data_IF_775466829887
#
_entry.id   IF_775466829887
#
_cell.length_a   1.000
_cell.length_b   1.000
_cell.length_c   1.000
_cell.angle_alpha   90.00
_cell.angle_beta   90.00
_cell.angle_gamma   90.00
#
_symmetry.space_group_name_H-M   'P 1'
#
loop_
_entity.id
_entity.type
_entity.pdbx_description
1 polymer ?
#
# COMPACT_ATOMS: atom_id res chain seq x y z
N UNK A 1 -28.01 -29.52 -20.87
CA UNK A 1 -27.14 -28.50 -20.88
C UNK A 1 -25.42 -28.58 -19.90
N UNK A 2 -24.75 -29.11 -20.51
CA UNK A 2 -23.36 -29.48 -19.57
C UNK A 2 -23.19 -28.51 -18.47
N UNK A 3 -23.54 -28.75 -17.02
CA UNK A 3 -23.22 -27.92 -15.58
C UNK A 3 -21.57 -28.18 -15.55
N UNK A 4 -20.82 -27.99 -16.45
CA UNK A 4 -19.08 -28.18 -15.95
C UNK A 4 -19.03 -27.16 -15.44
N UNK A 5 -18.51 -27.48 -14.42
CA UNK A 5 -17.92 -26.51 -13.31
C UNK A 5 -16.76 -25.93 -13.42
N UNK A 6 -16.14 -25.12 -14.15
CA UNK A 6 -15.17 -24.55 -14.47
C UNK A 6 -14.00 -23.88 -13.77
N UNK A 7 -12.61 -23.90 -13.29
CA UNK A 7 -11.99 -22.78 -12.98
C UNK A 7 -11.12 -21.94 -13.73
N UNK A 8 -11.52 -20.47 -12.96
CA UNK A 8 -10.60 -19.59 -13.62
C UNK A 8 -10.29 -18.71 -12.82
N UNK A 9 -9.06 -17.57 -13.38
CA UNK A 9 -8.44 -16.54 -12.07
C UNK A 9 -9.40 -15.04 -12.76
N UNK A 10 -9.43 -14.17 -11.98
CA UNK A 10 -10.23 -12.58 -12.49
C UNK A 10 -9.16 -12.13 -12.58
N UNK A 11 -8.98 -11.49 -14.21
CA UNK A 11 -7.74 -11.07 -14.93
C UNK A 11 -8.38 -9.27 -14.69
N UNK A 12 -9.75 -9.03 -14.60
CA UNK A 12 -10.63 -7.61 -14.53
C UNK A 12 -11.31 -7.64 -13.72
N UNK A 13 -11.37 -6.52 -12.83
CA UNK A 13 -13.13 -6.08 -12.75
C UNK A 13 -13.31 -4.89 -13.01
N UNK A 14 -14.59 -4.67 -13.75
CA UNK A 14 -15.28 -3.33 -14.01
C UNK A 14 -15.85 -3.16 -12.95
N UNK A 15 -15.93 -2.18 -11.67
CA UNK A 15 -16.41 -1.51 -10.91
C UNK A 15 -17.70 -0.84 -11.08
N UNK A 16 -18.00 -0.12 -12.22
CA UNK A 16 -18.83 0.32 -12.66
C UNK A 16 -20.02 -0.53 -13.51
N UNK A 17 -19.70 -1.05 -13.74
CA UNK A 17 -20.83 -2.49 -14.76
C UNK A 17 -20.72 -3.73 -13.72
N UNK A 18 -19.87 -3.29 -12.87
CA UNK A 18 -20.32 -4.96 -11.93
C UNK A 18 -20.01 -6.27 -12.33
N UNK A 19 -19.23 -6.15 -13.54
CA UNK A 19 -18.54 -7.23 -13.93
C UNK A 19 -17.35 -7.88 -13.89
N UNK A 20 -16.93 -9.45 -13.80
CA UNK A 20 -15.07 -9.55 -13.95
C UNK A 20 -15.30 -10.19 -15.30
N UNK A 21 -14.24 -9.97 -15.55
CA UNK A 21 -13.16 -11.24 -16.27
C UNK A 21 -12.92 -12.07 -16.07
N UNK A 22 -13.08 -13.47 -16.44
CA UNK A 22 -12.15 -14.46 -16.19
C UNK A 22 -11.69 -15.53 -17.00
N UNK A 23 -10.08 -15.35 -16.61
CA UNK A 23 -9.27 -16.50 -17.24
C UNK A 23 -9.26 -17.66 -17.09
N UNK A 24 -9.37 -19.07 -18.32
CA UNK A 24 -9.25 -20.29 -17.78
C UNK A 24 -8.68 -20.83 -18.64
N UNK A 25 -8.36 -21.90 -18.18
CA UNK A 25 -8.04 -23.00 -19.42
C UNK A 25 -8.84 -23.72 -20.19
N UNK A 26 -8.64 -24.33 -21.48
CA UNK A 26 -9.58 -24.90 -22.26
C UNK A 26 -8.89 -25.80 -22.86
N UNK A 27 -9.06 -27.37 -23.14
CA UNK A 27 -7.84 -28.21 -23.76
C UNK A 27 -6.74 -27.21 -24.15
N UNK A 28 -5.41 -26.74 -23.36
CA UNK A 28 -4.51 -26.48 -23.22
C UNK A 28 -4.20 -25.17 -23.69
N UNK A 29 -5.81 -24.11 -24.08
CA UNK A 29 -6.30 -22.52 -25.11
C UNK A 29 -6.28 -21.91 -23.58
N UNK A 30 -6.14 -20.98 -23.00
CA UNK A 30 -6.00 -19.77 -22.25
C UNK A 30 -7.30 -19.10 -23.23
N UNK A 31 -8.68 -18.94 -22.38
CA UNK A 31 -10.05 -18.43 -23.07
C UNK A 31 -9.82 -17.52 -21.84
N UNK A 32 -11.09 -16.21 -22.41
CA UNK A 32 -11.78 -15.23 -21.58
C UNK A 32 -13.19 -14.95 -21.90
N UNK A 33 -13.77 -15.10 -20.42
CA UNK A 33 -15.04 -15.35 -20.30
C UNK A 33 -15.31 -13.75 -19.47
N UNK A 34 -16.69 -13.22 -19.50
CA UNK A 34 -17.20 -12.37 -18.76
C UNK A 34 -18.49 -12.56 -18.13
N UNK A 35 -18.37 -12.47 -16.32
CA UNK A 35 -19.89 -12.42 -16.14
C UNK A 35 -19.87 -11.43 -14.67
N UNK A 36 -21.93 -11.44 -14.88
CA UNK A 36 -22.08 -10.68 -13.89
C UNK A 36 -21.49 -10.71 -12.05
N UNK A 37 -21.51 -9.91 -11.12
CA UNK A 37 -21.31 -10.10 -10.06
C UNK A 37 -21.68 -9.34 -9.31
N UNK A 38 -22.57 -8.38 -9.84
CA UNK A 38 -23.65 -7.38 -9.24
C UNK A 38 -24.70 -7.95 -7.86
N UNK A 39 -24.83 -7.19 -6.68
CA UNK A 39 -25.42 -7.32 -5.86
C UNK A 39 -26.72 -8.07 -5.78
N UNK A 40 -27.77 -7.99 -6.74
CA UNK A 40 -28.58 -9.38 -7.20
C UNK A 40 -28.20 -10.11 -7.67
N UNK A 41 -27.42 -9.97 -8.36
CA UNK A 41 -26.68 -11.61 -9.11
C UNK A 41 -26.40 -12.53 -7.69
N UNK A 42 -25.26 -11.83 -7.12
CA UNK A 42 -24.87 -12.60 -5.93
C UNK A 42 -25.96 -12.76 -4.66
N UNK A 43 -26.85 -11.68 -4.86
CA UNK A 43 -28.08 -12.23 -4.04
C UNK A 43 -28.85 -13.40 -4.36
N UNK A 44 -29.02 -13.90 -5.52
CA UNK A 44 -29.76 -15.00 -6.21
C UNK A 44 -28.92 -16.03 -5.54
N UNK A 45 -27.40 -16.19 -5.52
CA UNK A 45 -26.86 -16.74 -5.55
C UNK A 45 -26.49 -17.09 -3.85
N UNK A 46 -26.92 -16.39 -3.48
CA UNK A 46 -26.76 -16.82 -1.81
C UNK A 46 -28.34 -17.25 -1.13
N UNK A 47 -29.34 -16.75 -2.03
CA UNK A 47 -30.16 -17.67 -1.81
C UNK A 47 -30.32 -19.08 -2.37
N UNK A 48 -30.00 -18.94 -3.27
CA UNK A 48 -30.01 -20.25 -3.95
C UNK A 48 -28.80 -21.44 -3.22
N UNK A 49 -28.23 -20.87 -2.12
CA UNK A 49 -27.37 -21.78 -1.20
C UNK A 49 -25.97 -21.95 -2.04
N UNK A 50 -25.34 -21.29 -3.27
CA UNK A 50 -24.11 -21.57 -4.18
C UNK A 50 -23.22 -20.80 -3.43
N UNK A 51 -23.44 -19.79 -3.07
CA UNK A 51 -22.67 -18.85 -2.15
C UNK A 51 -23.49 -18.49 -0.86
N UNK A 52 -21.76 -18.58 0.44
CA UNK A 52 -22.52 -18.73 1.46
C UNK A 52 -22.43 -16.87 1.75
N UNK A 53 -21.79 -16.09 1.12
CA UNK A 53 -21.42 -14.45 1.39
C UNK A 53 -21.16 -14.04 -0.13
N UNK A 54 -21.61 -12.76 0.31
CA UNK A 54 -21.30 -12.26 -1.09
C UNK A 54 -20.07 -11.72 -0.59
N UNK A 55 -18.84 -11.66 -1.70
CA UNK A 55 -18.14 -11.14 -2.35
C UNK A 55 -17.66 -10.12 -2.89
N UNK A 56 -16.41 -9.47 -2.69
CA UNK A 56 -15.98 -8.08 -3.59
C UNK A 56 -14.98 -8.61 -4.22
N UNK A 57 -14.85 -8.96 -5.26
CA UNK A 57 -14.31 -9.49 -6.58
C UNK A 57 -13.00 -8.25 -6.06
N UNK A 58 -12.01 -8.81 -6.63
CA UNK A 58 -10.92 -8.79 -7.26
C UNK A 58 -9.90 -9.21 -7.93
N UNK A 59 -9.02 -8.91 -8.81
CA UNK A 59 -8.01 -9.46 -9.45
C UNK A 59 -7.05 -10.16 -8.95
N UNK A 60 -6.83 -11.39 -9.54
CA UNK A 60 -6.30 -12.58 -9.11
C UNK A 60 -7.04 -13.88 -7.91
N UNK A 61 -8.09 -13.35 -8.06
CA UNK A 61 -9.35 -14.44 -7.39
C UNK A 61 -9.23 -15.68 -8.12
N UNK A 62 -9.39 -16.63 -7.66
CA UNK A 62 -9.53 -17.63 -8.56
C UNK A 62 -11.13 -18.42 -7.73
N UNK A 63 -11.79 -18.30 -8.68
CA UNK A 63 -12.94 -18.76 -9.10
C UNK A 63 -13.78 -19.98 -9.44
N UNK A 64 -14.65 -20.44 -8.99
CA UNK A 64 -15.47 -21.13 -9.85
C UNK A 64 -16.76 -20.19 -10.78
N UNK A 65 -17.01 -20.91 -11.70
CA UNK A 65 -18.14 -21.02 -12.50
C UNK A 65 -18.51 -21.83 -13.47
N UNK A 66 -19.44 -21.35 -13.98
CA UNK A 66 -20.26 -22.37 -15.18
C UNK A 66 -20.78 -21.55 -16.23
N UNK A 67 -19.88 -21.66 -18.22
CA UNK A 67 -19.79 -21.01 -18.57
C UNK A 67 -21.53 -21.29 -19.57
N UNK A 68 -22.57 -20.74 -20.23
CA UNK A 68 -23.49 -20.83 -20.66
C UNK A 68 -24.27 -19.23 -21.58
N UNK A 69 -25.01 -19.72 -22.27
CA UNK A 69 -25.40 -18.46 -23.36
C UNK A 69 -26.09 -17.46 -22.41
N UNK A 70 -25.55 -16.00 -22.28
CA UNK A 70 -26.35 -14.84 -21.81
C UNK A 70 -27.92 -15.68 -22.62
N UNK A 71 -28.74 -14.66 -21.46
CA UNK A 71 -29.82 -14.57 -21.73
C UNK A 71 -30.65 -14.05 -23.20
N UNK A 72 -30.26 -13.17 -23.66
CA UNK A 72 -30.07 -12.82 -24.61
C UNK A 72 -29.73 -13.74 -26.06
N UNK A 73 -29.03 -14.59 -26.08
CA UNK A 73 -28.63 -15.36 -26.87
C UNK A 73 -27.28 -15.46 -27.66
N UNK A 74 -26.99 -14.08 -27.55
CA UNK A 74 -25.87 -13.50 -28.47
C UNK A 74 -24.04 -14.02 -28.01
N UNK A 75 -23.97 -14.05 -26.89
CA UNK A 75 -22.68 -14.64 -25.82
C UNK A 75 -22.72 -15.48 -25.17
N UNK A 76 -21.27 -15.99 -24.91
CA UNK A 76 -21.00 -16.66 -23.45
C UNK A 76 -20.76 -15.94 -22.73
N UNK A 77 -21.46 -16.39 -21.35
CA UNK A 77 -20.94 -15.88 -20.34
C UNK A 77 -20.62 -16.75 -18.76
N UNK A 78 -19.90 -15.94 -17.64
CA UNK A 78 -19.88 -16.99 -17.12
C UNK A 78 -20.99 -16.92 -16.05
N UNK A 79 -21.43 -18.14 -15.13
CA UNK A 79 -22.59 -17.70 -14.62
C UNK A 79 -22.08 -18.48 -12.80
N UNK A 80 -23.20 -18.56 -11.77
CA UNK A 80 -22.93 -19.05 -10.47
C UNK A 80 -21.50 -18.99 -10.35
N UNK A 81 -20.62 -17.62 -10.36
CA UNK A 81 -19.32 -17.16 -10.20
C UNK A 81 -19.06 -17.44 -8.58
N UNK A 82 -18.06 -18.27 -7.87
CA UNK A 82 -17.86 -18.70 -6.91
C UNK A 82 -16.89 -18.30 -6.55
N UNK A 83 -16.62 -17.26 -5.52
CA UNK A 83 -14.60 -17.49 -5.18
C UNK A 83 -14.30 -18.05 -4.36
N UNK A 84 -13.52 -18.56 -4.41
CA UNK A 84 -12.69 -19.85 -4.14
C UNK A 84 -11.86 -19.24 -3.08
N UNK A 85 -10.27 -18.81 -3.22
CA UNK A 85 -9.32 -17.99 -2.76
C UNK A 85 -8.65 -17.04 -3.57
N UNK A 86 -7.46 -15.93 -3.08
CA UNK A 86 -6.73 -15.49 -3.63
C UNK A 86 -5.38 -15.04 -2.74
N UNK A 87 -4.13 -15.69 -3.46
CA UNK A 87 -3.19 -15.54 -3.08
C UNK A 87 -2.10 -14.67 -3.29
N UNK A 88 -2.42 -13.45 -4.36
CA UNK A 88 -1.73 -13.00 -4.58
C UNK A 88 -0.52 -11.82 -3.25
N UNK A 89 -1.46 -11.72 -2.36
CA UNK A 89 -0.83 -11.33 -1.32
C UNK A 89 0.06 -11.96 -0.29
N UNK A 90 -0.20 -13.17 -0.31
CA UNK A 90 0.75 -14.41 0.31
C UNK A 90 2.03 -14.62 -0.63
N UNK A 91 2.35 -14.54 -2.15
CA UNK A 91 2.99 -14.86 -2.94
C UNK A 91 3.78 -13.62 -2.72
N UNK A 92 3.24 -12.04 -3.01
CA UNK A 92 3.88 -11.10 -2.97
C UNK A 92 4.74 -11.00 -1.20
N UNK A 93 4.28 -11.69 -0.46
CA UNK A 93 4.35 -11.51 1.10
C UNK A 93 5.80 -12.67 1.12
N UNK A 94 5.87 -13.40 0.42
CA UNK A 94 6.71 -14.50 0.46
C UNK A 94 8.16 -14.63 -0.61
N UNK A 95 7.25 -13.72 -1.55
CA UNK A 95 8.65 -13.18 -2.44
C UNK A 95 9.34 -12.40 -1.58
N UNK A 96 8.33 -11.18 -0.86
CA UNK A 96 9.61 -10.47 -0.19
C UNK A 96 10.75 -10.70 0.87
N UNK A 97 10.32 -12.35 1.02
CA UNK A 97 10.69 -12.26 2.45
C UNK A 97 12.49 -12.83 1.90
N UNK A 98 12.45 -13.21 0.41
CA UNK A 98 13.69 -13.51 -0.42
C UNK A 98 14.18 -12.34 -0.83
N UNK A 99 13.45 -12.22 -1.57
CA UNK A 99 13.79 -10.75 -3.02
C UNK A 99 12.78 -9.38 -2.75
N UNK A 100 12.93 -8.48 -1.97
CA UNK A 100 11.73 -7.36 -1.53
C UNK A 100 12.22 -6.58 -2.55
N UNK A 101 11.76 -6.34 -3.84
CA UNK A 101 12.04 -5.78 -5.12
C UNK A 101 10.99 -5.78 -5.92
N UNK A 102 10.09 -4.78 -6.08
CA UNK A 102 8.98 -5.24 -6.98
C UNK A 102 9.31 -4.07 -7.97
N UNK A 103 8.52 -3.84 -9.26
CA UNK A 103 7.90 -3.20 -9.87
C UNK A 103 6.04 -2.65 -9.26
N UNK A 104 6.14 -1.18 -9.80
CA UNK A 104 4.77 -0.94 -9.75
C UNK A 104 4.52 0.50 -10.54
N UNK A 105 3.25 0.87 -10.08
CA UNK A 105 3.11 2.54 -10.71
C UNK A 105 2.60 3.19 -9.17
N UNK A 106 3.18 4.42 -9.01
CA UNK A 106 2.99 5.51 -8.56
C UNK A 106 1.31 6.47 -8.27
N UNK A 107 0.52 6.13 -7.67
CA UNK A 107 -0.86 6.91 -7.99
C UNK A 107 -1.09 7.82 -6.36
N UNK A 108 -1.89 8.39 -6.64
CA UNK A 108 -2.59 9.43 -5.33
C UNK A 108 -3.90 9.41 -5.62
N UNK A 109 -4.33 9.24 -4.04
CA UNK A 109 -5.56 9.21 -4.31
C UNK A 109 -5.94 9.77 -2.72
N UNK A 110 -7.02 10.99 -2.55
CA UNK A 110 -7.11 11.55 -1.34
C UNK A 110 -5.79 12.25 -0.40
N UNK A 111 -4.82 12.92 -1.55
CA UNK A 111 -4.20 13.25 -1.04
C UNK A 111 -2.68 12.26 -0.28
N UNK A 112 -2.98 10.68 -0.75
CA UNK A 112 -2.20 9.15 -0.36
C UNK A 112 -1.84 9.40 -0.87
N UNK A 113 -0.20 8.51 -1.50
CA UNK A 113 0.23 7.80 -2.33
C UNK A 113 -0.28 6.20 -1.76
N UNK A 114 -0.12 6.18 -2.98
CA UNK A 114 -0.09 4.38 -3.17
C UNK A 114 0.71 4.14 -4.17
N UNK A 115 1.69 2.89 -4.47
CA UNK A 115 1.82 1.92 -5.35
C UNK A 115 0.87 1.06 -5.76
N UNK A 116 0.55 0.59 -6.97
CA UNK A 116 -0.56 -0.20 -7.93
C UNK A 116 0.74 -0.86 -8.24
N UNK A 117 1.10 -2.57 -7.62
CA UNK A 117 2.22 -3.52 -7.98
C UNK A 117 1.31 -4.16 -9.40
N UNK A 118 2.68 -4.59 -10.54
CA UNK A 118 2.02 -4.27 -11.83
C UNK A 118 1.59 -5.79 -11.98
N UNK A 119 1.70 -6.94 -11.42
CA UNK A 119 2.09 -8.17 -11.75
C UNK A 119 0.46 -8.18 -11.04
N UNK A 120 0.35 -8.02 -9.74
CA UNK A 120 -1.11 -8.33 -9.07
C UNK A 120 -1.86 -7.34 -8.85
N UNK A 121 -1.61 -6.12 -9.30
CA UNK A 121 -2.58 -5.39 -9.57
C UNK A 121 -2.88 -4.51 -7.90
N UNK A 122 -2.30 -5.23 -6.75
CA UNK A 122 -2.17 -4.77 -5.27
C UNK A 122 -2.19 -3.37 -5.46
N UNK A 123 -2.79 -2.59 -4.60
CA UNK A 123 -2.27 -1.28 -3.89
C UNK A 123 -2.02 -1.23 -2.98
N UNK A 124 -0.67 -0.55 -2.33
CA UNK A 124 0.03 -0.82 -1.22
C UNK A 124 0.46 0.73 -0.99
N UNK A 125 0.11 1.29 -0.10
CA UNK A 125 0.21 2.51 0.64
C UNK A 125 1.64 2.62 0.93
N UNK A 126 1.68 4.03 0.36
CA UNK A 126 3.21 4.62 0.06
C UNK A 126 3.63 5.36 2.02
N UNK A 127 4.73 4.71 2.41
CA UNK A 127 5.27 5.40 3.51
C UNK A 127 6.18 6.73 3.27
N UNK A 128 5.44 7.91 3.15
CA UNK A 128 6.13 9.24 2.92
C UNK A 128 6.95 10.15 4.20
N UNK A 129 8.24 9.79 4.16
CA UNK A 129 8.45 10.43 5.47
C UNK A 129 8.19 11.83 5.53
N UNK A 130 8.53 12.61 6.61
CA UNK A 130 7.89 13.98 7.02
C UNK A 130 8.98 14.75 6.51
N UNK A 131 10.04 14.22 5.85
CA UNK A 131 11.50 14.61 5.46
C UNK A 131 11.68 14.22 4.07
N UNK A 132 11.11 14.13 3.39
CA UNK A 132 11.13 13.27 2.30
C UNK A 132 10.42 14.24 1.20
N UNK A 133 11.17 14.97 -0.15
CA UNK A 133 10.79 15.78 -1.16
C UNK A 133 9.09 14.36 -1.53
N UNK A 134 8.62 15.57 -1.52
CA UNK A 134 6.77 14.76 -2.05
C UNK A 134 7.26 14.27 -3.48
N UNK A 135 7.10 12.85 -4.35
CA UNK A 135 6.88 12.93 -5.34
C UNK A 135 5.91 13.65 -6.51
N UNK A 136 6.86 14.62 -7.69
CA UNK A 136 6.31 15.32 -8.25
C UNK A 136 5.11 14.77 -9.45
N UNK A 137 3.77 15.45 -9.65
CA UNK A 137 3.18 15.10 -10.25
C UNK A 137 3.54 14.31 -11.66
N UNK A 138 4.73 15.01 -12.14
CA UNK A 138 5.09 13.98 -13.30
C UNK A 138 5.63 12.57 -13.15
N UNK A 139 5.86 11.97 -11.92
CA UNK A 139 6.25 11.10 -11.59
C UNK A 139 5.01 9.97 -11.15
N UNK A 140 4.04 10.56 -11.00
CA UNK A 140 2.26 10.20 -11.25
C UNK A 140 2.66 8.97 -12.12
N UNK A 141 1.94 7.88 -12.26
CA UNK A 141 1.65 7.10 -13.23
C UNK A 141 2.92 5.90 -13.80
N UNK A 142 4.24 6.84 -13.34
CA UNK A 142 5.32 6.19 -14.17
C UNK A 142 5.38 4.98 -13.25
N UNK A 143 6.37 4.08 -13.92
CA UNK A 143 6.77 2.66 -13.29
C UNK A 143 7.94 3.43 -12.07
N UNK A 144 7.86 2.68 -11.20
CA UNK A 144 8.78 3.02 -9.80
C UNK A 144 9.38 1.14 -9.40
N UNK A 145 9.93 1.64 -8.54
CA UNK A 145 10.52 0.63 -7.60
C UNK A 145 10.35 0.57 -6.31
N UNK A 146 9.94 -0.37 -5.50
CA UNK A 146 9.70 -0.24 -4.32
C UNK A 146 9.69 -1.80 -3.62
N UNK A 147 9.91 -1.70 -2.14
CA UNK A 147 9.69 -2.52 -1.47
C UNK A 147 8.42 -2.77 -0.61
N UNK A 148 7.93 -3.99 0.08
CA UNK A 148 6.88 -3.86 1.11
C UNK A 148 7.49 -4.22 2.61
N UNK A 149 7.32 -2.89 3.39
CA UNK A 149 7.15 -3.15 4.83
C UNK A 149 6.21 -3.66 5.35
N UNK A 150 6.61 -3.87 6.92
CA UNK A 150 5.63 -4.76 7.82
C UNK A 150 4.70 -5.91 7.41
N UNK A 151 5.85 -6.57 6.39
CA UNK A 151 5.32 -8.16 5.81
C UNK A 151 4.75 -9.27 7.00
N UNK A 152 5.05 -8.80 8.69
CA UNK A 152 4.27 -9.81 9.47
C UNK A 152 2.83 -9.60 9.83
N UNK A 153 2.48 -8.40 9.47
CA UNK A 153 0.95 -7.91 9.52
C UNK A 153 0.33 -7.38 8.13
N UNK A 154 -0.11 -8.48 7.19
CA UNK A 154 -0.64 -8.33 6.22
C UNK A 154 -1.79 -7.22 5.84
N UNK A 155 -2.42 -6.62 6.64
CA UNK A 155 -3.37 -5.54 6.80
C UNK A 155 -2.47 -4.46 7.10
N UNK A 156 -1.55 -4.03 7.79
CA UNK A 156 -0.39 -2.90 7.68
C UNK A 156 0.46 -2.86 6.70
N UNK A 157 0.81 -3.71 5.57
CA UNK A 157 1.59 -3.84 4.79
C UNK A 157 2.07 -2.47 3.82
N UNK A 158 3.14 -1.78 4.01
CA UNK A 158 3.21 -0.26 3.38
C UNK A 158 4.33 -0.57 1.89
N UNK A 159 4.59 0.21 1.02
CA UNK A 159 5.29 0.60 0.29
C UNK A 159 6.43 1.40 0.23
N UNK A 160 7.44 1.27 0.46
CA UNK A 160 8.83 2.06 0.14
C UNK A 160 9.48 2.19 -1.38
N UNK A 161 9.11 3.45 -1.89
CA UNK A 161 10.32 3.15 -2.88
C UNK A 161 11.83 3.52 -2.93
N UNK A 162 12.53 3.19 -3.56
CA UNK A 162 13.55 3.13 -3.48
C UNK A 162 14.31 4.25 -3.69
N UNK A 163 13.68 4.89 -4.83
CA UNK A 163 14.38 6.65 -4.94
C UNK A 163 13.57 7.49 -4.38
N UNK A 164 13.71 7.36 -2.94
CA UNK A 164 13.25 8.89 -2.30
C UNK A 164 14.83 10.04 -2.11
N UNK A 165 14.38 11.01 -2.49
CA UNK A 165 14.76 12.27 -2.60
C UNK A 165 14.66 13.06 -0.88
N UNK A 166 15.18 13.42 -0.33
CA UNK A 166 14.80 13.88 1.24
C UNK A 166 15.28 15.40 1.09
N UNK A 167 15.01 16.29 1.63
CA UNK A 167 15.43 17.95 2.13
C UNK A 167 16.64 18.14 2.49
N UNK A 168 17.23 19.42 2.53
CA UNK A 168 18.87 19.13 2.93
C UNK A 168 19.10 19.03 4.17
N UNK A 169 18.51 19.32 5.01
CA UNK A 169 18.27 19.23 6.29
C UNK A 169 18.23 18.04 7.07
N UNK A 170 17.58 16.82 6.23
CA UNK A 170 17.46 15.51 6.92
C UNK A 170 19.03 14.87 6.39
N UNK A 171 20.04 15.48 5.22
CA UNK A 171 21.09 14.73 5.21
C UNK A 171 21.83 15.71 6.52
N UNK A 172 21.97 16.85 6.84
CA UNK A 172 22.78 17.44 7.77
C UNK A 172 22.67 16.78 8.82
N UNK A 173 21.43 16.33 9.64
CA UNK A 173 21.06 15.08 10.40
C UNK A 173 21.57 14.05 10.71
N UNK A 174 21.53 13.54 9.39
CA UNK A 174 22.35 12.37 9.26
C UNK A 174 23.85 12.30 9.49
N UNK A 175 24.57 13.86 8.81
CA UNK A 175 25.55 13.72 9.15
C UNK A 175 26.37 13.69 10.65
N UNK A 176 25.49 14.65 11.29
CA UNK A 176 25.64 15.00 13.08
C UNK A 176 24.94 13.83 13.70
N UNK A 177 24.11 13.04 13.28
CA UNK A 177 24.16 11.62 14.29
C UNK A 177 25.02 10.79 13.77
N UNK A 178 26.06 10.56 12.60
CA UNK A 178 26.92 9.80 12.64
C UNK A 178 28.03 9.60 12.98
N UNK A 179 28.35 11.54 13.04
CA UNK A 179 29.60 12.11 13.62
C UNK A 179 29.37 11.84 15.20
N UNK A 180 28.30 11.85 15.91
CA UNK A 180 27.98 12.14 16.92
C UNK A 180 27.82 13.59 17.77
N UNK A 181 27.94 14.41 16.69
CA UNK A 181 28.66 16.15 17.24
C UNK A 181 27.02 16.45 17.78
N UNK A 182 26.82 17.03 19.04
CA UNK A 182 26.54 18.37 19.86
C UNK A 182 26.00 19.42 18.87
N UNK A 183 24.83 19.24 19.03
CA UNK A 183 24.48 20.60 18.69
C UNK A 183 23.24 21.42 19.19
N UNK A 184 23.55 22.92 19.11
CA UNK A 184 22.82 24.16 19.74
C UNK A 184 21.74 24.13 19.21
N UNK A 185 20.18 24.06 19.78
CA UNK A 185 18.74 24.23 19.66
C UNK A 185 18.39 24.80 20.23
N UNK A 186 17.53 25.43 19.40
CA UNK A 186 16.26 26.59 20.38
C UNK A 186 15.03 25.75 20.40
N UNK A 187 14.62 26.07 21.95
CA UNK A 187 13.15 25.95 21.96
C UNK A 187 12.27 26.69 21.29
N UNK A 188 11.52 26.06 20.32
CA UNK A 188 10.40 26.41 19.99
C UNK A 188 9.26 26.50 20.18
N UNK A 189 8.68 25.93 21.57
CA UNK A 189 7.52 25.40 22.32
C UNK A 189 8.00 24.37 23.58
N UNK A 190 7.24 24.64 24.62
CA UNK A 190 7.17 23.84 25.90
C UNK A 190 6.01 23.94 25.75
N UNK A 191 5.13 23.16 26.39
CA UNK A 191 3.61 21.72 26.82
C UNK A 191 4.13 20.99 28.20
N UNK A 192 3.07 21.14 28.60
CA UNK A 192 3.13 19.39 29.67
C UNK A 192 3.40 17.61 29.58
N UNK A 193 3.31 18.07 28.01
CA UNK A 193 4.11 17.38 27.36
C UNK A 193 5.03 17.09 27.13
N UNK A 194 6.27 18.15 27.26
CA UNK A 194 7.42 18.23 26.10
C UNK A 194 7.76 19.19 25.94
N UNK A 195 9.19 19.60 25.73
CA UNK A 195 10.24 20.60 24.81
C UNK A 195 10.37 20.32 23.47
N UNK A 196 9.77 21.12 22.71
CA UNK A 196 10.78 20.98 21.63
C UNK A 196 11.14 21.82 20.68
N UNK A 197 12.34 21.50 20.38
CA UNK A 197 13.49 22.09 19.44
C UNK A 197 13.81 21.97 18.25
N UNK A 198 14.41 23.27 17.37
CA UNK A 198 14.64 23.31 16.31
C UNK A 198 16.23 21.94 16.43
N UNK A 199 16.25 21.65 15.16
CA UNK A 199 17.77 20.75 15.78
C UNK A 199 18.55 20.99 14.18
N UNK A 200 17.61 20.87 13.48
CA UNK A 200 18.48 21.55 12.16
C UNK A 200 17.41 22.37 11.26
N UNK A 201 17.96 23.45 11.46
CA UNK A 201 16.33 24.74 11.13
C UNK A 201 15.48 24.76 11.12
N UNK A 202 14.76 24.48 11.10
CA UNK A 202 12.81 24.79 11.64
C UNK A 202 12.25 23.74 10.72
N UNK A 203 12.77 22.66 10.23
CA UNK A 203 12.25 21.38 9.53
C UNK A 203 12.74 19.70 10.18
N UNK A 204 13.84 19.88 10.76
CA UNK A 204 14.28 18.61 11.58
C UNK A 204 14.19 19.23 13.15
N UNK A 205 12.85 19.20 13.56
CA UNK A 205 12.22 19.22 15.09
C UNK A 205 12.35 17.84 16.05
N UNK A 206 12.38 17.91 17.28
CA UNK A 206 12.68 16.77 18.05
C UNK A 206 11.86 16.72 19.54
N UNK A 207 11.87 16.46 20.17
CA UNK A 207 10.89 16.37 21.66
C UNK A 207 12.01 15.71 22.67
N UNK A 208 12.20 16.66 23.46
CA UNK A 208 12.82 16.29 24.85
C UNK A 208 11.93 16.12 25.67
N UNK A 209 12.21 15.49 26.80
CA UNK A 209 11.26 15.50 27.88
C UNK A 209 10.98 16.60 28.96
N UNK A 210 9.79 16.70 29.63
CA UNK A 210 9.45 18.64 30.11
C UNK A 210 10.53 18.60 31.54
N UNK A 211 10.87 19.69 31.72
CA UNK A 211 11.77 20.17 31.79
C UNK A 211 11.28 21.83 32.47
N UNK A 212 11.13 21.61 34.09
CA UNK A 212 10.53 22.78 34.76
C UNK A 212 11.63 24.41 34.95
N UNK A 213 11.07 25.42 34.18
CA UNK A 213 11.38 26.53 33.66
C UNK A 213 12.19 27.35 32.76
N UNK A 214 12.24 25.43 31.48
CA UNK A 214 12.35 25.68 30.27
C UNK A 214 11.22 26.55 29.50
N UNK A 215 11.71 27.42 28.70
CA UNK A 215 11.19 28.62 27.84
C UNK A 215 11.21 28.64 26.12
N UNK A 216 10.44 28.97 25.64
CA UNK A 216 10.52 29.30 23.98
C UNK A 216 11.67 30.38 23.98
N UNK A 217 12.70 29.99 23.17
CA UNK A 217 13.91 30.95 22.80
C UNK A 217 15.05 30.23 23.93
N UNK A 218 15.07 29.59 24.56
CA UNK A 218 15.90 28.83 25.57
C UNK A 218 17.10 27.91 24.59
N UNK A 219 18.45 28.32 24.63
CA UNK A 219 19.24 26.96 23.83
C UNK A 219 19.89 26.25 24.44
N UNK A 220 19.71 24.85 23.91
CA UNK A 220 20.06 23.53 24.30
C UNK A 220 20.89 22.91 23.73
N UNK A 221 22.05 22.59 24.12
CA UNK A 221 22.91 21.36 23.13
C UNK A 221 22.01 20.26 23.74
N UNK A 222 22.39 19.42 22.58
CA UNK A 222 22.00 17.78 22.37
C UNK A 222 22.92 17.21 21.06
N UNK A 223 22.25 15.98 21.46
CA UNK A 223 22.96 14.83 20.27
C UNK A 223 22.03 14.20 19.86
N UNK A 224 21.57 13.96 18.63
CA UNK A 224 21.19 13.18 17.96
C UNK A 224 21.78 10.95 18.21
N UNK A 225 20.79 10.61 19.30
CA UNK A 225 20.62 9.04 19.45
C UNK A 225 20.34 8.11 18.73
N UNK A 226 19.79 8.52 17.46
CA UNK A 226 18.34 7.88 16.38
C UNK A 226 17.58 9.14 15.39
N UNK A 227 18.48 8.32 14.11
CA UNK A 227 17.85 9.15 13.32
C UNK A 227 17.44 7.85 12.03
N UNK A 228 16.31 7.98 11.28
CA UNK A 228 15.36 7.19 10.19
C UNK A 228 15.01 8.04 9.70
N UNK A 229 14.01 7.65 8.66
CA UNK A 229 13.25 8.85 7.94
C UNK A 229 12.02 9.02 8.41
N UNK A 230 11.47 7.97 9.43
CA UNK A 230 10.49 8.05 10.17
C UNK A 230 10.29 9.09 11.62
N UNK A 231 11.52 8.96 12.14
CA UNK A 231 11.53 9.38 13.46
C UNK A 231 13.29 9.95 13.78
N UNK A 232 13.18 10.61 14.61
CA UNK A 232 14.73 11.41 15.31
C UNK A 232 14.45 10.78 17.06
N UNK A 233 15.46 11.08 17.01
CA UNK A 233 15.75 10.83 19.19
C UNK A 233 16.96 11.57 19.54
N UNK A 234 16.92 12.78 20.36
CA UNK A 234 17.65 13.51 20.78
C UNK A 234 18.13 13.48 22.33
N UNK A 235 18.97 13.68 22.77
CA UNK A 235 18.79 13.62 24.08
C UNK A 235 19.94 15.28 24.42
N UNK A 236 19.78 16.06 25.73
CA UNK A 236 20.42 17.02 26.18
C UNK A 236 21.52 16.59 27.04
N UNK A 237 22.35 17.24 26.50
CA UNK A 237 23.72 17.44 27.32
C UNK A 237 24.01 18.06 28.48
#
# INVERSE_FOLDING_TARGET
MSNTILQGRVSFVNHEKKTVMIEYDVNGKKKAINGPVDDETQGLLKKKGVIKKVHEFHIGDVVNFTSGISARGNKMVASNIRFLYNTALDVLVNKAKTENRFLGYLKIADDKYFVKEIDSYLFFPVSISPWQVRPAEDKLNEPVTFMLENLEKKDKITAKLFDNTYIPEFHTALKLHKSQTPVETVVYKVSPHGIYVNVVGEKIQAKLPFKEGAKAGDIISVKIMYLSPAKIIIEAL
#
